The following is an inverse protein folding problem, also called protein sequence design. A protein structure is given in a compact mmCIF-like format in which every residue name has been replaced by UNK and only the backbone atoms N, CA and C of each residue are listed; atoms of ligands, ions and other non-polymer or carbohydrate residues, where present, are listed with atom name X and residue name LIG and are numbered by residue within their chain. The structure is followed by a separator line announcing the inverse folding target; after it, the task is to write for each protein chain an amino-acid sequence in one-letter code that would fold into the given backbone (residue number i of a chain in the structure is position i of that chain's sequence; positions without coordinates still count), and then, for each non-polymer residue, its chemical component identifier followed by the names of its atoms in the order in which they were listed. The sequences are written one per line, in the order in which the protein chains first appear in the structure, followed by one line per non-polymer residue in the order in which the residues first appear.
data_IF_490947794970
#
_entry.id   IF_490947794970
#
_cell.length_a   1.000
_cell.length_b   1.000
_cell.length_c   1.000
_cell.angle_alpha   90.00
_cell.angle_beta   90.00
_cell.angle_gamma   90.00
#
_symmetry.space_group_name_H-M   'P 1'
#
loop_
_entity.id
_entity.type
_entity.pdbx_description
1 polymer ?
#
# COMPACT_ATOMS: atom_id res chain seq x y z
N UNK A 1 8.19 -18.38 -24.39
CA UNK A 1 7.88 -17.82 -23.18
C UNK A 1 9.24 -16.90 -22.91
N UNK A 2 8.79 -15.89 -22.10
CA UNK A 2 10.05 -15.07 -21.75
C UNK A 2 10.51 -15.69 -20.57
N UNK A 3 11.70 -15.73 -20.58
CA UNK A 3 12.47 -16.69 -19.30
C UNK A 3 12.26 -16.09 -17.95
N UNK A 4 11.67 -14.45 -18.10
CA UNK A 4 11.84 -13.49 -16.81
C UNK A 4 10.90 -14.26 -16.21
N UNK A 5 9.33 -15.06 -16.80
CA UNK A 5 8.18 -15.36 -15.90
C UNK A 5 8.36 -16.13 -15.11
N UNK A 6 9.30 -17.15 -15.62
CA UNK A 6 10.07 -18.45 -14.51
C UNK A 6 11.36 -17.80 -13.61
N UNK A 7 11.56 -16.31 -14.06
CA UNK A 7 12.64 -16.00 -12.58
C UNK A 7 12.22 -15.45 -11.68
N UNK A 8 12.66 -16.27 -10.60
CA UNK A 8 12.42 -15.94 -9.32
C UNK A 8 12.91 -14.28 -8.52
N UNK A 9 13.82 -13.87 -9.57
CA UNK A 9 14.83 -12.25 -9.31
C UNK A 9 14.65 -11.28 -10.64
N UNK A 10 14.31 -10.36 -9.68
CA UNK A 10 14.03 -8.92 -10.78
C UNK A 10 15.62 -8.69 -11.23
N UNK A 11 15.94 -7.60 -11.65
CA UNK A 11 16.89 -7.35 -12.49
C UNK A 11 16.99 -6.01 -11.00
N UNK A 12 18.32 -5.58 -10.58
CA UNK A 12 18.71 -4.11 -9.62
C UNK A 12 17.26 -4.28 -8.54
N UNK A 13 16.92 -5.57 -8.02
CA UNK A 13 16.37 -5.80 -6.88
C UNK A 13 17.04 -5.94 -5.48
N UNK A 14 16.97 -5.25 -4.82
CA UNK A 14 17.73 -4.74 -3.34
C UNK A 14 17.97 -5.96 -2.73
N UNK A 15 16.12 -6.12 -2.46
CA UNK A 15 15.83 -7.00 -1.61
C UNK A 15 14.57 -7.96 -2.38
N UNK A 16 14.62 -9.48 -2.60
CA UNK A 16 13.79 -10.61 -2.94
C UNK A 16 13.03 -10.86 -1.50
N UNK A 17 11.63 -11.20 -1.54
CA UNK A 17 11.13 -11.18 -0.29
C UNK A 17 9.99 -11.99 -0.56
N UNK A 18 10.19 -13.83 0.07
CA UNK A 18 8.73 -15.02 -0.37
C UNK A 18 8.01 -14.98 0.82
N UNK A 19 6.67 -14.80 0.40
CA UNK A 19 5.97 -15.09 1.28
C UNK A 19 5.18 -16.39 0.88
N UNK A 20 4.82 -16.71 2.31
CA UNK A 20 3.34 -17.74 2.62
C UNK A 20 4.29 -19.22 2.46
N UNK A 21 3.80 -20.36 2.00
CA UNK A 21 4.27 -21.90 1.86
C UNK A 21 6.28 -21.82 1.27
N UNK A 22 6.99 -22.00 1.56
CA UNK A 22 8.28 -22.67 1.03
C UNK A 22 7.71 -23.01 -0.59
N UNK A 23 6.89 -24.17 -0.52
CA UNK A 23 6.75 -24.89 -1.43
C UNK A 23 5.54 -24.35 -2.44
N UNK A 24 4.57 -23.88 -1.94
CA UNK A 24 3.58 -23.34 -2.80
C UNK A 24 3.54 -22.35 -3.88
N UNK A 25 3.66 -22.45 -5.09
CA UNK A 25 4.04 -21.20 -6.12
C UNK A 25 3.45 -19.87 -5.86
N UNK A 26 4.39 -19.24 -6.39
CA UNK A 26 4.41 -17.89 -6.20
C UNK A 26 4.30 -17.01 -7.73
N UNK A 27 3.00 -17.22 -8.08
CA UNK A 27 2.27 -17.01 -9.12
C UNK A 27 1.96 -15.47 -9.55
N UNK A 28 2.40 -14.71 -8.02
CA UNK A 28 2.64 -13.06 -8.54
C UNK A 28 3.65 -12.36 -7.89
N UNK A 29 4.27 -11.79 -8.19
CA UNK A 29 5.60 -10.77 -7.96
C UNK A 29 5.37 -9.38 -8.05
N UNK A 30 5.04 -8.93 -6.86
CA UNK A 30 5.08 -7.09 -7.20
C UNK A 30 6.48 -6.40 -6.41
N UNK A 31 6.52 -5.42 -7.85
CA UNK A 31 7.73 -4.98 -7.62
C UNK A 31 7.57 -3.56 -6.82
N UNK A 32 8.19 -3.01 -5.80
CA UNK A 32 8.25 -1.71 -5.56
C UNK A 32 9.66 -0.80 -5.05
N UNK A 33 9.25 0.35 -4.25
CA UNK A 33 10.57 0.93 -3.80
C UNK A 33 10.64 0.42 -2.13
N UNK A 34 11.71 0.64 -1.65
CA UNK A 34 12.15 -0.13 -0.65
C UNK A 34 11.72 0.99 0.78
N UNK A 35 10.00 1.28 0.65
CA UNK A 35 9.31 2.24 1.37
C UNK A 35 7.80 1.93 1.27
N UNK A 36 6.97 1.97 2.63
CA UNK A 36 5.94 1.64 2.37
C UNK A 36 4.90 2.46 1.26
N UNK A 37 4.66 3.29 1.19
CA UNK A 37 4.16 4.23 0.16
C UNK A 37 3.31 3.55 -0.65
N UNK A 38 3.10 3.15 -1.84
CA UNK A 38 2.21 2.30 -2.47
C UNK A 38 2.35 0.89 -2.31
N UNK A 39 3.60 0.34 -2.19
CA UNK A 39 3.46 -1.00 -2.01
C UNK A 39 3.14 -1.63 -1.10
N UNK A 40 3.22 -1.10 0.60
CA UNK A 40 2.67 -1.32 1.57
C UNK A 40 1.25 -1.78 1.83
N UNK A 41 0.20 -1.20 0.82
CA UNK A 41 -1.40 -1.52 1.14
C UNK A 41 -1.22 -2.93 -0.48
N UNK A 42 -0.71 -3.06 -1.11
CA UNK A 42 -0.45 -4.45 -2.03
C UNK A 42 -0.01 -5.35 -1.53
N UNK A 43 1.04 -5.19 -0.09
CA UNK A 43 1.81 -6.19 0.72
C UNK A 43 0.81 -6.82 1.18
N UNK A 44 0.36 -5.98 2.47
CA UNK A 44 -0.46 -6.09 3.06
C UNK A 44 -1.61 -6.78 2.81
N UNK A 45 -2.53 -6.23 1.32
CA UNK A 45 -3.64 -6.82 1.10
C UNK A 45 -3.56 -8.68 0.28
N UNK A 46 -1.79 -8.79 -0.01
CA UNK A 46 -1.68 -10.21 -0.19
C UNK A 46 -1.40 -11.04 0.68
N UNK A 47 -0.76 -10.87 1.91
CA UNK A 47 -0.99 -11.26 3.06
C UNK A 47 -1.87 -11.68 3.77
N UNK A 48 -3.03 -10.43 4.01
CA UNK A 48 -4.60 -10.80 4.45
C UNK A 48 -5.07 -11.87 3.72
N UNK A 49 -4.68 -11.98 1.93
CA UNK A 49 -5.26 -13.00 1.29
C UNK A 49 -4.53 -14.49 2.23
N UNK A 50 -3.58 -14.60 2.46
CA UNK A 50 -3.11 -15.48 2.68
C UNK A 50 -2.35 -16.39 1.64
N UNK A 51 -1.98 -15.48 0.19
CA UNK A 51 -2.50 -15.80 -1.19
C UNK A 51 0.02 -15.80 -1.29
N UNK A 52 0.07 -17.09 -1.72
CA UNK A 52 1.41 -16.93 -2.03
C UNK A 52 2.21 -15.82 -2.88
N UNK A 53 3.17 -15.02 -2.59
CA UNK A 53 3.85 -14.16 -3.66
C UNK A 53 5.35 -13.40 -3.27
N UNK A 54 5.96 -13.20 -4.09
CA UNK A 54 7.21 -12.28 -4.10
C UNK A 54 7.33 -11.19 -4.32
N UNK A 55 8.14 -10.38 -3.30
CA UNK A 55 8.07 -9.05 -3.59
C UNK A 55 9.49 -8.54 -3.88
N UNK A 56 9.49 -7.55 -4.77
CA UNK A 56 11.11 -7.05 -4.93
C UNK A 56 10.93 -5.54 -4.38
N UNK A 57 11.79 -5.32 -3.83
CA UNK A 57 12.24 -3.87 -2.94
C UNK A 57 13.72 -3.19 -3.90
N UNK A 58 13.41 -2.56 -4.30
CA UNK A 58 14.56 -1.61 -4.80
C UNK A 58 14.82 -0.34 -4.18
N UNK A 59 15.84 -0.20 -3.80
CA UNK A 59 16.37 0.74 -3.09
C UNK A 59 16.87 2.53 -3.79
N UNK A 60 16.41 3.48 -3.44
CA UNK A 60 17.13 4.60 -4.11
C UNK A 60 17.90 5.40 -2.85
N UNK A 61 19.70 5.66 -3.24
CA UNK A 61 20.35 5.76 -2.29
C UNK A 61 21.01 6.91 -3.30
N UNK A 62 21.72 8.18 -2.26
CA UNK A 62 22.07 9.43 -2.22
C UNK A 62 23.93 9.06 -2.89
N UNK A 63 23.98 9.74 -4.06
CA UNK A 63 25.20 8.98 -4.83
C UNK A 63 25.72 10.50 -4.71
N UNK A 64 26.16 11.42 -3.43
CA UNK A 64 27.05 12.91 -3.52
C UNK A 64 26.40 13.58 -4.15
N UNK A 65 27.33 14.62 -5.25
CA UNK A 65 27.31 15.58 -5.89
C UNK A 65 26.30 15.01 -7.21
N UNK A 66 26.20 13.53 -7.33
CA UNK A 66 25.46 12.98 -8.31
C UNK A 66 24.41 12.71 -8.15
N UNK A 67 23.54 13.00 -7.04
CA UNK A 67 22.33 13.03 -6.69
C UNK A 67 21.89 11.51 -6.52
N UNK A 68 20.48 11.06 -7.15
CA UNK A 68 20.08 9.75 -6.84
C UNK A 68 20.44 8.67 -7.45
N UNK A 69 20.73 8.02 -6.83
CA UNK A 69 20.49 6.89 -8.06
C UNK A 69 19.55 5.19 -7.62
N UNK A 70 19.35 4.21 -8.44
CA UNK A 70 18.91 2.90 -7.68
C UNK A 70 18.94 1.71 -9.47
N UNK A 71 19.64 0.76 -8.85
CA UNK A 71 19.50 -0.46 -9.96
C UNK A 71 18.08 -0.57 -10.90
N UNK A 72 16.90 0.14 -10.28
CA UNK A 72 16.12 -0.25 -10.67
C UNK A 72 16.27 0.63 -11.91
N UNK A 73 16.46 1.84 -11.97
CA UNK A 73 16.62 2.95 -13.03
C UNK A 73 17.43 2.06 -14.41
N UNK A 74 18.75 1.25 -13.71
CA UNK A 74 19.23 0.18 -14.93
C UNK A 74 18.59 -0.55 -15.92
N UNK A 75 17.64 -1.24 -14.50
CA UNK A 75 16.86 -2.02 -15.28
C UNK A 75 15.92 -2.25 -15.96
N UNK A 76 15.09 -0.76 -15.52
CA UNK A 76 13.83 0.11 -16.25
C UNK A 76 13.40 -0.40 -18.31
N UNK A 77 14.97 -0.12 -18.23
CA UNK A 77 15.03 -0.30 -20.08
C UNK A 77 14.73 -1.66 -20.48
N UNK A 78 15.35 -2.90 -19.84
CA UNK A 78 15.04 -4.06 -19.97
C UNK A 78 13.78 -4.60 -19.81
N UNK A 79 13.31 -4.11 -18.73
CA UNK A 79 11.83 -4.31 -18.75
C UNK A 79 11.09 -4.11 -19.62
N UNK A 80 11.05 -2.87 -20.10
CA UNK A 80 10.07 -1.73 -21.00
C UNK A 80 10.16 -3.05 -22.37
N UNK A 81 11.41 -3.47 -22.89
CA UNK A 81 11.82 -4.16 -23.97
C UNK A 81 11.09 -5.56 -23.65
N UNK A 82 11.74 -6.43 -22.87
CA UNK A 82 11.63 -7.75 -22.28
C UNK A 82 9.63 -8.19 -22.40
N UNK A 83 9.72 -7.21 -21.51
CA UNK A 83 7.70 -7.22 -21.36
C UNK A 83 6.79 -6.75 -22.16
N UNK A 84 7.67 -6.07 -23.35
CA UNK A 84 6.51 -4.69 -24.37
C UNK A 84 5.85 -3.99 -23.62
N UNK A 85 5.95 -3.43 -22.44
CA UNK A 85 5.32 -3.02 -21.69
C UNK A 85 5.64 -1.77 -21.56
N UNK A 86 5.42 -0.28 -22.21
CA UNK A 86 5.80 1.11 -22.27
C UNK A 86 5.29 1.87 -21.43
N UNK A 87 4.37 1.55 -20.65
CA UNK A 87 4.03 2.31 -19.24
C UNK A 87 4.70 1.59 -17.79
N UNK A 88 5.90 0.96 -17.77
CA UNK A 88 6.59 0.57 -16.92
C UNK A 88 6.49 1.20 -16.12
N UNK A 89 6.21 1.47 -14.68
CA UNK A 89 6.72 2.39 -13.64
C UNK A 89 6.06 1.10 -12.12
N UNK A 90 6.49 1.62 -10.93
CA UNK A 90 6.30 1.34 -9.71
C UNK A 90 5.00 1.86 -9.11
N UNK A 91 4.15 1.06 -8.26
CA UNK A 91 4.41 -0.34 -8.51
C UNK A 91 3.99 -1.31 -9.85
N UNK A 92 4.55 -2.51 -9.80
CA UNK A 92 4.12 -3.43 -11.05
C UNK A 92 4.12 -4.88 -10.32
N UNK A 93 2.74 -5.38 -10.90
CA UNK A 93 2.75 -6.99 -10.79
C UNK A 93 3.18 -7.89 -12.23
N UNK A 94 4.02 -8.66 -11.85
CA UNK A 94 4.40 -10.09 -12.76
C UNK A 94 3.43 -11.02 -12.50
N UNK A 95 2.20 -11.18 -13.47
CA UNK A 95 1.56 -12.77 -12.69
C UNK A 95 2.15 -13.48 -13.98
N UNK A 96 2.64 -14.65 -13.52
CA UNK A 96 3.79 -15.50 -13.52
C UNK A 96 2.83 -16.89 -14.42
N UNK A 97 1.56 -16.98 -14.01
CA UNK A 97 0.52 -18.19 -14.23
C UNK A 97 -0.14 -17.25 -15.56
N UNK A 98 -0.44 -16.10 -15.87
CA UNK A 98 -0.84 -15.54 -16.55
C UNK A 98 -0.34 -15.05 -18.06
N UNK A 99 1.30 -15.07 -17.47
CA UNK A 99 2.37 -14.42 -18.26
C UNK A 99 1.90 -12.90 -18.75
N UNK A 100 1.74 -11.92 -17.95
CA UNK A 100 1.26 -10.99 -18.19
C UNK A 100 2.13 -10.14 -16.84
N UNK A 101 2.08 -8.61 -17.52
CA UNK A 101 2.74 -7.52 -16.44
C UNK A 101 1.76 -6.65 -16.52
N UNK A 102 1.32 -6.34 -14.98
CA UNK A 102 0.83 -5.00 -14.42
C UNK A 102 1.23 -3.77 -14.53
N UNK A 103 1.10 -2.66 -14.35
CA UNK A 103 1.63 -1.64 -13.91
C UNK A 103 0.55 -0.84 -13.94
N UNK A 104 0.66 1.00 -13.24
CA UNK A 104 -0.06 1.45 -12.97
C UNK A 104 -1.05 1.18 -11.33
N UNK A 105 -1.13 1.71 -10.57
CA UNK A 105 -1.50 1.53 -8.89
C UNK A 105 -2.36 0.98 -8.88
N UNK A 106 -3.60 1.74 -9.55
CA UNK A 106 -4.99 1.21 -9.52
C UNK A 106 -5.63 -0.32 -10.27
N UNK A 107 -4.85 -0.46 -11.29
CA UNK A 107 -5.02 -1.27 -12.19
C UNK A 107 -3.99 -3.00 -11.94
N UNK A 108 -2.77 -2.40 -10.60
CA UNK A 108 -2.18 -3.51 -9.97
C UNK A 108 -3.07 -3.61 -8.77
N UNK A 109 -3.93 -2.73 -8.34
CA UNK A 109 -5.30 -3.30 -6.94
C UNK A 109 -5.81 -4.07 -7.31
N UNK A 110 -6.53 -3.64 -8.76
CA UNK A 110 -7.22 -4.60 -9.70
C UNK A 110 -7.21 -6.28 -10.30
N UNK A 111 -6.08 -5.95 -10.35
CA UNK A 111 -5.44 -7.42 -10.92
C UNK A 111 -5.32 -8.59 -9.63
N UNK A 112 -4.45 -7.58 -8.26
CA UNK A 112 -4.52 -8.44 -7.26
C UNK A 112 -5.42 -8.81 -6.56
N UNK A 113 -6.52 -7.39 -6.42
CA UNK A 113 -7.59 -8.05 -5.55
C UNK A 113 -8.40 -8.88 -6.41
N UNK A 114 -8.48 -8.88 -7.77
CA UNK A 114 -9.43 -10.07 -8.71
C UNK A 114 -8.88 -11.69 -7.88
N UNK A 115 -7.60 -11.29 -8.14
CA UNK A 115 -6.89 -12.87 -7.57
C UNK A 115 -6.78 -13.41 -6.45
N UNK A 116 -7.27 -12.57 -5.68
CA UNK A 116 -7.39 -12.72 -4.14
C UNK A 116 -9.24 -13.38 -3.70
N UNK A 117 -10.26 -12.60 -4.43
CA UNK A 117 -11.40 -12.61 -4.52
C UNK A 117 -11.76 -11.32 -3.26
N UNK A 118 -10.83 -9.79 -3.76
CA UNK A 118 -11.11 -8.53 -2.92
C UNK A 118 -11.54 -7.60 -4.16
N UNK A 119 -11.85 -8.11 -5.01
CA UNK A 119 -12.51 -6.81 -5.68
C UNK A 119 -13.77 -6.59 -6.37
N UNK A 120 -14.90 -7.39 -5.58
CA UNK A 120 -16.37 -7.30 -5.54
C UNK A 120 -16.75 -8.66 -5.93
N UNK A 121 -17.67 -8.87 -5.88
CA UNK A 121 -18.46 -10.13 -5.94
C UNK A 121 -19.79 -9.46 -6.82
N UNK A 122 -19.95 -8.79 -7.55
CA UNK A 122 -20.79 -7.81 -8.65
C UNK A 122 -20.44 -6.95 -9.41
N UNK A 123 -21.23 -6.59 -10.40
CA UNK A 123 -20.65 -5.27 -11.03
C UNK A 123 -20.98 -4.02 -10.05
N UNK A 124 -21.73 -3.94 -8.96
CA UNK A 124 -21.97 -2.74 -7.94
C UNK A 124 -20.81 -2.30 -7.10
N UNK A 125 -20.66 -3.60 -6.70
CA UNK A 125 -19.74 -3.38 -5.79
C UNK A 125 -18.46 -3.66 -6.17
N UNK A 126 -17.99 -3.65 -7.55
CA UNK A 126 -16.68 -3.76 -8.21
C UNK A 126 -16.63 -2.11 -8.44
N UNK A 127 -17.81 -1.34 -9.27
CA UNK A 127 -17.60 0.26 -9.34
C UNK A 127 -17.54 0.89 -8.16
N UNK A 128 -18.19 0.59 -6.92
CA UNK A 128 -18.05 0.75 -5.71
C UNK A 128 -16.37 0.56 -5.42
N UNK A 129 -15.48 -0.31 -5.39
CA UNK A 129 -14.19 -0.35 -4.99
C UNK A 129 -13.44 0.47 -6.39
N UNK A 130 -14.05 0.71 -7.69
CA UNK A 130 -13.15 1.38 -8.19
C UNK A 130 -12.91 2.99 -8.33
N UNK A 131 -14.71 3.40 -7.83
CA UNK A 131 -14.52 4.67 -7.44
C UNK A 131 -13.15 5.02 -6.66
N UNK A 132 -13.32 4.22 -4.85
CA UNK A 132 -12.31 4.55 -3.81
C UNK A 132 -11.31 4.46 -4.06
N UNK A 133 -10.77 3.90 -4.72
CA UNK A 133 -9.40 3.38 -5.51
C UNK A 133 -9.00 4.62 -5.86
N UNK A 134 -9.88 5.40 -6.79
CA UNK A 134 -9.61 6.69 -7.78
C UNK A 134 -9.24 7.77 -6.45
N UNK A 135 -10.78 7.69 -5.47
CA UNK A 135 -10.74 8.92 -4.05
C UNK A 135 -9.58 8.55 -3.36
N UNK A 136 -8.69 7.63 -3.09
CA UNK A 136 -7.79 7.24 -2.23
C UNK A 136 -6.91 7.54 -2.91
N UNK A 137 -6.32 7.25 -3.88
CA UNK A 137 -5.15 7.76 -4.77
C UNK A 137 -5.54 9.28 -4.95
N UNK A 138 -6.61 9.96 -5.00
CA UNK A 138 -6.34 11.75 -5.07
C UNK A 138 -6.39 11.86 -3.40
N UNK A 139 -6.65 11.55 -2.79
CA UNK A 139 -5.99 11.31 -1.25
C UNK A 139 -4.42 11.63 -1.40
N UNK A 140 -4.31 10.46 -1.84
CA UNK A 140 -2.67 9.90 -1.64
C UNK A 140 -1.54 11.01 -2.72
N UNK A 141 -1.95 12.17 -3.49
CA UNK A 141 -1.51 12.64 -4.48
C UNK A 141 -1.46 14.01 -3.61
N UNK A 142 -2.33 14.48 -2.79
CA UNK A 142 -1.91 15.10 -1.35
C UNK A 142 -0.73 14.85 -1.05
N UNK A 143 -0.32 14.04 -0.36
CA UNK A 143 0.81 13.72 0.57
C UNK A 143 1.73 13.48 -0.17
N UNK A 144 1.87 13.12 -1.38
CA UNK A 144 2.94 12.89 -2.47
C UNK A 144 3.20 14.36 -3.24
N UNK A 145 2.39 14.88 -3.77
CA UNK A 145 2.75 16.48 -3.75
C UNK A 145 3.70 17.25 -2.73
N UNK A 146 3.38 17.24 -1.44
CA UNK A 146 4.26 17.79 -0.31
C UNK A 146 5.31 16.65 -0.34
N UNK A 147 5.37 15.75 0.03
CA UNK A 147 6.92 14.65 0.32
C UNK A 147 7.78 14.85 -0.85
N UNK A 148 7.55 15.21 -2.23
CA UNK A 148 8.79 15.38 -3.10
C UNK A 148 8.81 17.17 -3.62
N UNK A 149 7.51 17.61 -3.49
CA UNK A 149 7.78 19.17 -4.06
C UNK A 149 7.54 19.98 -3.00
N UNK A 150 7.17 19.89 -1.54
CA UNK A 150 7.05 20.72 -0.67
C UNK A 150 5.94 21.35 -0.23
N UNK A 151 5.89 22.65 -0.14
CA UNK A 151 4.75 23.37 0.58
C UNK A 151 4.49 23.88 2.19
N UNK A 152 3.16 24.19 2.02
CA UNK A 152 2.63 24.64 3.53
C UNK A 152 1.92 23.44 3.84
N UNK A 153 2.15 22.82 5.18
CA UNK A 153 1.67 21.82 5.62
C UNK A 153 0.61 21.74 6.05
N UNK A 154 0.05 22.84 6.39
CA UNK A 154 -1.48 23.43 6.79
C UNK A 154 -2.18 23.04 5.91
N UNK A 155 -1.95 23.89 4.19
CA UNK A 155 -2.86 23.11 3.16
C UNK A 155 -2.94 22.22 2.89
N UNK A 156 -1.37 21.32 2.89
CA UNK A 156 -2.07 19.81 3.17
C UNK A 156 -3.04 18.85 3.48
N UNK A 157 -2.60 19.14 5.03
CA UNK A 157 -3.48 18.97 5.90
C UNK A 157 -5.64 19.35 5.50
N UNK A 158 -5.86 20.81 5.16
CA UNK A 158 -6.85 21.26 4.75
C UNK A 158 -7.04 20.68 3.70
N UNK A 159 -6.45 20.11 2.81
CA UNK A 159 -6.57 19.18 1.52
C UNK A 159 -7.30 18.10 1.80
N UNK A 160 -6.32 17.16 2.48
CA UNK A 160 -6.58 15.63 3.05
C UNK A 160 -8.05 15.71 3.58
N UNK A 161 -8.10 16.95 4.99
CA UNK A 161 -9.47 16.59 5.01
C UNK A 161 -10.87 16.80 4.51
N UNK A 162 -10.69 17.17 2.77
CA UNK A 162 -11.84 16.98 2.14
C UNK A 162 -11.66 16.04 1.40
N UNK A 163 -11.20 15.17 1.22
CA UNK A 163 -10.92 13.91 0.83
C UNK A 163 -11.88 12.72 2.12
N UNK A 164 -10.83 12.75 3.11
CA UNK A 164 -11.56 12.25 4.30
C UNK A 164 -13.18 12.81 4.83
N UNK A 165 -13.00 13.76 4.26
CA UNK A 165 -14.57 13.71 5.02
C UNK A 165 -15.51 13.56 3.95
N UNK A 166 -15.33 13.31 3.01
CA UNK A 166 -16.08 12.13 1.84
C UNK A 166 -15.73 10.32 2.03
N UNK A 167 -14.64 10.04 2.57
CA UNK A 167 -14.39 9.07 3.17
C UNK A 167 -15.23 8.75 4.70
N UNK A 168 -15.36 9.36 5.23
CA UNK A 168 -16.05 9.38 6.65
C UNK A 168 -17.57 9.54 6.21
N UNK A 169 -18.05 10.00 4.99
CA UNK A 169 -19.80 9.99 4.55
C UNK A 169 -19.93 8.86 4.06
N UNK A 170 -19.14 8.25 3.52
CA UNK A 170 -19.15 6.59 2.56
C UNK A 170 -19.02 5.89 3.66
N UNK A 171 -18.17 6.22 4.99
CA UNK A 171 -18.69 4.82 6.00
C UNK A 171 -19.62 5.28 6.57
N UNK A 172 -20.06 6.08 6.60
CA UNK A 172 -21.88 6.21 7.49
C UNK A 172 -22.58 5.56 6.61
N UNK A 173 -22.59 5.50 5.50
CA UNK A 173 -23.73 5.57 4.62
C UNK A 173 -23.28 3.30 4.50
N UNK A 174 -22.38 3.01 4.85
CA UNK A 174 -21.90 1.71 4.85
C UNK A 174 -22.68 1.15 5.90
N UNK A 175 -22.35 1.93 7.01
CA UNK A 175 -22.92 1.84 8.46
C UNK A 175 -24.29 2.09 8.40
N UNK A 176 -25.00 2.34 7.79
CA UNK A 176 -26.68 2.57 7.84
C UNK A 176 -27.33 0.97 6.55
N UNK A 177 -26.33 0.76 5.79
CA UNK A 177 -26.79 -0.37 5.08
C UNK A 177 -26.62 -1.26 6.01
N UNK A 178 -25.32 -1.63 6.63
CA UNK A 178 -25.78 -2.72 7.61
C UNK A 178 -26.72 -2.96 8.76
N UNK A 179 -26.90 -1.66 9.63
CA UNK A 179 -27.99 -1.76 10.41
C UNK A 179 -29.70 -2.16 9.82
N UNK A 180 -29.61 -1.52 8.41
CA UNK A 180 -30.89 -1.86 7.53
C UNK A 180 -31.08 -3.31 7.33
N UNK A 181 -30.16 -3.92 7.76
CA UNK A 181 -29.88 -5.39 6.95
C UNK A 181 -30.10 -6.53 8.28
N UNK A 182 -30.18 -5.79 9.62
CA UNK A 182 -30.15 -6.64 10.77
C UNK A 182 -31.25 -6.40 11.67
N UNK A 183 -32.43 -6.25 10.49
CA UNK A 183 -33.21 -5.83 11.19
C UNK A 183 -34.29 -6.93 12.59
N UNK A 184 -33.45 -7.60 12.87
CA UNK A 184 -33.98 -8.53 14.06
C UNK A 184 -33.24 -8.87 15.11
N UNK A 185 -31.79 -8.20 15.40
CA UNK A 185 -31.05 -8.04 16.52
C UNK A 185 -30.95 -6.68 17.24
N UNK A 186 -30.80 -6.95 18.28
CA UNK A 186 -31.12 -5.66 19.52
C UNK A 186 -30.31 -4.57 19.02
N UNK A 187 -31.13 -3.22 19.14
CA UNK A 187 -30.86 -2.02 18.61
C UNK A 187 -29.51 -1.12 19.37
N UNK A 188 -28.90 -1.81 19.54
CA UNK A 188 -28.04 -0.85 20.72
C UNK A 188 -26.55 -1.54 20.34
N UNK A 189 -25.85 -2.19 19.41
CA UNK A 189 -24.83 -2.26 19.26
C UNK A 189 -24.06 -1.27 17.75
N UNK A 190 -23.72 -0.17 18.24
CA UNK A 190 -22.58 0.40 16.94
C UNK A 190 -21.80 -0.27 16.21
N UNK A 191 -22.37 -0.65 14.91
CA UNK A 191 -22.31 -1.34 13.91
C UNK A 191 -20.59 -0.99 13.55
N UNK A 192 -19.60 -1.27 13.56
CA UNK A 192 -18.23 -1.08 13.97
C UNK A 192 -17.86 -1.58 11.97
N UNK A 193 -18.13 -0.24 11.22
CA UNK A 193 -17.38 -0.62 9.69
C UNK A 193 -16.15 -0.86 9.72
N UNK A 194 -15.50 -2.01 9.74
CA UNK A 194 -13.91 -2.66 9.34
C UNK A 194 -13.58 -2.55 8.05
N UNK A 195 -14.66 -2.80 7.03
CA UNK A 195 -14.61 -2.53 5.13
C UNK A 195 -15.49 -1.73 4.66
N UNK A 196 -14.64 -1.00 3.87
CA UNK A 196 -15.71 -0.24 2.86
C UNK A 196 -16.74 -0.66 1.63
N UNK A 197 -16.33 -1.68 1.49
CA UNK A 197 -17.49 -2.76 0.70
C UNK A 197 -18.08 -3.78 1.41
N UNK A 198 -19.40 -3.96 1.49
CA UNK A 198 -20.22 -4.72 1.55
C UNK A 198 -19.63 -5.89 2.74
N UNK A 199 -19.03 -5.16 3.73
CA UNK A 199 -18.47 -5.67 4.71
C UNK A 199 -17.60 -6.90 4.36
N UNK A 200 -16.54 -6.30 3.55
CA UNK A 200 -15.92 -7.96 3.26
C UNK A 200 -14.57 -6.83 3.20
N UNK A 201 -13.60 -7.72 2.61
CA UNK A 201 -11.58 -7.27 2.36
C UNK A 201 -12.28 -7.03 1.02
N UNK A 202 -11.77 -5.42 0.51
CA UNK A 202 -11.50 -5.06 -0.97
C UNK A 202 -10.36 -4.39 -0.71
N UNK A 203 -9.52 -4.36 -2.24
CA UNK A 203 -8.95 -3.81 -2.48
C UNK A 203 -8.39 -2.30 -1.96
N UNK A 204 -9.52 -1.44 -1.59
CA UNK A 204 -9.25 0.15 -1.21
C UNK A 204 -9.04 0.06 0.32
N UNK A 205 -9.56 -1.38 1.04
CA UNK A 205 -9.84 -0.84 2.60
C UNK A 205 -7.85 -1.04 3.02
N UNK A 206 -7.22 -1.58 2.38
CA UNK A 206 -5.74 -1.52 2.09
C UNK A 206 -5.28 -0.40 1.86
N UNK A 207 -5.64 0.05 0.97
CA UNK A 207 -4.74 1.46 0.46
C UNK A 207 -5.58 2.41 1.06
N UNK A 208 -7.13 2.60 1.73
CA UNK A 208 -7.29 3.49 3.07
C UNK A 208 -6.62 3.57 4.43
N UNK A 209 -6.36 2.23 4.62
CA UNK A 209 -5.53 2.13 5.89
C UNK A 209 -4.36 2.89 5.99
N UNK A 210 -3.52 2.43 5.41
CA UNK A 210 -2.18 2.50 4.43
C UNK A 210 -2.14 4.35 4.74
N UNK A 211 -2.92 5.45 3.87
CA UNK A 211 -2.96 6.89 4.00
C UNK A 211 -3.38 7.37 5.24
N UNK A 212 -4.30 6.39 5.53
CA UNK A 212 -4.14 6.81 7.16
C UNK A 212 -3.40 6.69 8.31
N UNK A 213 -2.63 6.06 8.43
CA UNK A 213 -1.55 5.62 8.43
C UNK A 213 -0.37 7.29 8.77
N UNK A 214 -0.26 7.55 7.16
CA UNK A 214 0.59 8.20 6.93
C UNK A 214 0.17 9.59 7.37
N UNK A 215 -0.76 10.00 7.13
CA UNK A 215 -1.51 11.51 7.37
C UNK A 215 -1.74 11.32 8.98
N UNK A 216 -1.74 10.38 9.65
CA UNK A 216 -1.86 10.91 11.30
C UNK A 216 -0.66 11.01 11.62
N UNK A 217 0.71 10.47 11.03
CA UNK A 217 1.80 10.75 11.17
C UNK A 217 2.28 12.06 10.63
N UNK A 218 1.95 12.46 9.77
CA UNK A 218 1.93 13.68 9.50
C UNK A 218 1.35 14.94 10.12
N UNK A 219 0.30 15.08 10.32
CA UNK A 219 -0.66 15.48 11.15
C UNK A 219 0.26 15.62 12.73
N UNK A 220 0.56 14.33 13.45
CA UNK A 220 0.99 14.73 14.44
C UNK A 220 2.40 15.34 14.17
N UNK A 221 3.04 15.32 13.31
CA UNK A 221 4.63 15.95 13.29
C UNK A 221 4.31 17.42 13.05
N UNK A 222 3.03 17.94 12.65
CA UNK A 222 2.74 18.97 12.69
C UNK A 222 1.84 19.77 13.50
N UNK A 223 1.62 19.25 15.29
CA UNK A 223 1.24 19.17 15.83
C UNK A 223 -0.30 19.63 16.02
N UNK A 224 -0.62 18.47 14.91
CA UNK A 224 -2.70 18.89 14.43
C UNK A 224 -3.15 17.29 14.85
N UNK A 225 -4.21 17.43 14.95
CA UNK A 225 -4.99 16.10 14.96
C UNK A 225 -5.86 15.93 14.47
N UNK A 226 -5.42 14.73 13.05
CA UNK A 226 -6.38 14.87 11.82
C UNK A 226 -7.42 14.78 11.74
N UNK A 227 -8.40 13.39 12.70
CA UNK A 227 -9.42 12.60 12.59
C UNK A 227 -10.37 13.07 14.09
N UNK A 228 -9.91 13.99 15.12
CA UNK A 228 -10.49 14.59 15.76
C UNK A 228 -12.39 14.59 15.76
N UNK A 229 -12.46 15.16 14.81
CA UNK A 229 -14.19 15.00 14.31
C UNK A 229 -14.44 14.09 13.25
N UNK A 230 -13.99 12.92 13.06
CA UNK A 230 -14.27 11.78 12.22
C UNK A 230 -14.14 10.56 12.86
N UNK A 231 -15.46 9.88 13.29
CA UNK A 231 -15.72 8.92 14.65
C UNK A 231 -15.45 7.62 13.38
N UNK A 232 -16.02 7.99 11.62
CA UNK A 232 -16.27 6.65 11.85
C UNK A 232 -14.63 6.23 10.85
N UNK A 233 -13.71 7.45 10.25
CA UNK A 233 -12.37 6.99 10.31
C UNK A 233 -11.79 6.32 10.94
N UNK A 234 -11.54 7.09 12.50
CA UNK A 234 -10.90 6.63 13.85
C UNK A 234 -11.77 4.76 14.06
N UNK A 235 -12.59 4.36 13.90
CA UNK A 235 -13.37 3.39 14.10
C UNK A 235 -12.76 2.11 12.76
N UNK A 236 -12.96 2.90 11.49
CA UNK A 236 -12.25 2.21 10.55
C UNK A 236 -10.44 1.68 10.89
N UNK A 237 -10.10 2.58 11.05
CA UNK A 237 -8.34 2.86 11.51
C UNK A 237 -8.59 1.57 12.63
N UNK A 238 -9.09 1.64 13.70
CA UNK A 238 -8.46 0.91 14.37
C UNK A 238 -8.89 -0.73 14.29
N UNK A 239 -9.86 -0.51 14.06
CA UNK A 239 -11.14 -1.91 13.96
C UNK A 239 -10.07 -2.79 12.86
N UNK A 240 -10.22 -1.93 11.49
CA UNK A 240 -9.55 -2.45 10.40
C UNK A 240 -7.56 -3.19 11.05
N UNK A 241 -6.98 -2.33 11.83
CA UNK A 241 -6.26 -2.65 12.18
C UNK A 241 -5.74 -3.90 13.10
N UNK A 242 -7.13 -4.48 14.03
CA UNK A 242 -7.14 -5.18 14.66
C UNK A 242 -7.26 -6.26 13.78
N UNK A 243 -8.04 -6.56 12.87
CA UNK A 243 -8.25 -7.67 12.57
C UNK A 243 -6.99 -8.79 12.02
N UNK A 244 -7.68 -9.94 12.75
CA UNK A 244 -6.45 -10.72 12.67
C UNK A 244 -5.54 -11.31 11.46
N UNK A 245 -6.03 -11.18 10.46
CA UNK A 245 -5.69 -11.18 9.26
C UNK A 245 -4.64 -10.09 9.00
N UNK A 246 -4.53 -8.97 9.30
CA UNK A 246 -3.96 -8.15 8.81
C UNK A 246 -2.37 -7.81 10.26
N UNK A 247 -2.39 -9.24 11.20
CA UNK A 247 -1.52 -8.94 12.04
C UNK A 247 -0.23 -9.15 11.61
N UNK A 248 0.29 -10.49 11.04
CA UNK A 248 0.87 -10.47 10.13
C UNK A 248 1.60 -9.63 10.02
N UNK A 249 0.86 -8.91 8.47
CA UNK A 249 1.91 -7.51 8.06
C UNK A 249 2.25 -6.21 8.92
N UNK A 250 1.12 -6.35 10.10
CA UNK A 250 1.57 -4.71 10.88
C UNK A 250 2.49 -5.24 11.66
N UNK A 251 2.75 -6.57 12.14
CA UNK A 251 3.75 -7.36 13.27
C UNK A 251 5.23 -7.43 12.31
N UNK A 252 5.21 -6.96 10.92
CA UNK A 252 6.43 -7.31 10.40
C UNK A 252 7.36 -6.32 10.18
N UNK A 253 8.50 -6.45 10.23
CA UNK A 253 9.59 -5.31 9.53
C UNK A 253 9.01 -4.34 8.38
N UNK A 254 8.43 -4.99 7.58
CA UNK A 254 7.89 -4.05 6.01
C UNK A 254 7.07 -3.26 6.81
N UNK A 255 6.32 -3.07 7.81
CA UNK A 255 5.36 -2.26 8.35
C UNK A 255 6.08 -1.45 9.38
N UNK A 256 6.96 -1.86 10.14
CA UNK A 256 7.67 -1.31 11.04
C UNK A 256 8.54 -0.20 10.63
N UNK A 257 9.47 -1.06 9.99
CA UNK A 257 10.72 -0.35 10.08
C UNK A 257 11.16 0.43 8.54
N UNK A 258 9.95 -0.09 7.54
CA UNK A 258 10.23 1.01 6.41
C UNK A 258 9.38 2.32 6.24
N UNK A 259 10.41 2.94 5.47
CA UNK A 259 9.94 4.54 5.52
C UNK A 259 8.83 4.58 4.70
N UNK A 260 7.96 5.75 4.99
CA UNK A 260 6.94 6.03 4.28
C UNK A 260 6.87 6.40 3.08
N UNK A 261 8.45 7.63 2.68
CA UNK A 261 9.00 7.77 1.80
C UNK A 261 10.13 7.60 1.09
N UNK A 262 10.45 7.75 0.14
CA UNK A 262 11.42 7.76 -0.16
C UNK A 262 12.93 8.85 0.07
N UNK A 263 14.37 8.74 0.86
CA UNK A 263 15.22 9.70 1.25
C UNK A 263 15.25 10.72 0.41
N UNK A 264 14.98 10.97 -0.57
CA UNK A 264 14.74 12.39 -1.01
C UNK A 264 13.45 13.12 -0.43
N UNK A 265 12.60 12.56 0.18
CA UNK A 265 11.24 13.10 0.50
C UNK A 265 11.73 14.21 1.82
N UNK A 266 10.91 15.16 2.05
CA UNK A 266 10.70 15.88 2.96
C UNK A 266 10.12 15.74 4.18
N UNK A 267 9.02 14.68 3.73
CA UNK A 267 8.23 13.92 4.82
C UNK A 267 8.30 12.21 4.84
N UNK A 268 8.45 11.45 6.20
CA UNK A 268 8.69 10.12 6.07
C UNK A 268 9.63 9.51 5.20
N UNK A 269 10.86 9.95 5.26
CA UNK A 269 11.72 9.71 4.75
C UNK A 269 12.93 8.94 5.27
N UNK A 270 12.38 8.25 6.51
CA UNK A 270 12.68 7.75 7.23
C UNK A 270 12.33 6.22 8.06
N UNK A 271 12.60 5.48 8.24
CA UNK A 271 12.19 3.98 9.21
C UNK A 271 11.15 4.53 10.50
N UNK A 272 9.90 4.24 10.88
CA UNK A 272 9.62 4.48 11.58
C UNK A 272 8.52 6.05 11.63
N UNK A 273 7.53 6.44 12.08
CA UNK A 273 6.10 7.63 11.97
C UNK A 273 7.39 8.77 12.68
N UNK A 274 8.15 8.54 13.30
CA UNK A 274 8.79 9.95 13.96
C UNK A 274 9.62 10.52 14.05
N UNK A 275 10.47 9.82 13.00
CA UNK A 275 11.99 10.28 12.36
C UNK A 275 11.97 10.89 11.04
N UNK A 276 12.62 12.34 10.89
CA UNK A 276 12.16 13.08 9.57
C UNK A 276 13.41 13.24 9.08
N UNK A 277 14.44 12.64 9.27
CA UNK A 277 16.19 13.65 9.26
C UNK A 277 16.70 12.64 7.89
N UNK A 278 17.32 13.10 6.73
CA UNK A 278 17.55 12.66 5.69
C UNK A 278 18.81 11.71 5.45
N UNK A 279 18.66 10.99 5.15
CA UNK A 279 19.72 10.13 4.32
C UNK A 279 20.63 8.72 5.29
N UNK A 280 20.23 9.10 6.48
CA UNK A 280 21.17 7.61 7.44
C UNK A 280 20.20 6.32 7.70
N UNK A 281 19.03 6.63 7.42
CA UNK A 281 18.43 5.17 8.02
C UNK A 281 18.39 3.90 6.82
N UNK A 282 18.86 4.04 6.06
CA UNK A 282 18.11 3.20 4.87
C UNK A 282 19.58 2.22 4.80
N UNK A 283 21.10 2.86 5.10
CA UNK A 283 22.76 2.27 4.59
C UNK A 283 22.47 1.35 5.21
N UNK A 284 21.95 1.11 6.92
CA UNK A 284 22.20 0.45 7.95
C UNK A 284 21.02 -0.74 8.04
N UNK A 285 20.29 -0.58 7.33
CA UNK A 285 19.17 -1.61 7.75
C UNK A 285 19.25 -2.85 7.80
N UNK A 286 19.17 -3.69 8.79
CA UNK A 286 19.08 -4.94 8.93
C UNK A 286 18.90 -5.96 7.39
N UNK A 287 17.90 -5.74 7.04
CA UNK A 287 17.28 -6.07 5.49
C UNK A 287 18.25 -6.17 4.25
N UNK A 288 18.79 -4.73 4.37
CA UNK A 288 19.91 -5.08 3.00
C UNK A 288 21.21 -5.94 2.85
N UNK A 289 20.92 -6.33 1.23
CA UNK A 289 22.03 -7.26 1.08
C UNK A 289 21.44 -8.98 1.41
N UNK A 290 20.70 -9.20 2.04
CA UNK A 290 20.34 -10.42 2.48
C UNK A 290 19.81 -11.30 1.72
N UNK A 291 19.70 -11.09 0.40
CA UNK A 291 19.60 -11.97 -0.70
C UNK A 291 18.07 -12.14 -0.39
N UNK A 292 17.22 -13.58 -1.05
CA UNK A 292 15.79 -13.71 -0.73
C UNK A 292 15.80 -14.26 0.86
N UNK A 293 14.89 -13.33 1.06
CA UNK A 293 14.30 -13.54 2.77
C UNK A 293 12.88 -14.47 2.58
N UNK A 294 12.77 -15.21 3.31
CA UNK A 294 11.53 -15.83 3.88
C UNK A 294 10.35 -14.90 4.64
N UNK A 295 9.48 -14.44 4.24
CA UNK A 295 8.52 -14.46 5.73
C UNK A 295 6.93 -15.76 5.44
N UNK A 296 6.82 -16.18 6.38
CA UNK A 296 5.63 -17.25 6.69
C UNK A 296 4.55 -16.63 8.15
N UNK A 297 3.35 -16.56 7.65
CA UNK A 297 2.56 -15.93 9.14
C UNK A 297 2.99 -17.25 10.13
#
# INVERSE_FOLDING_TARGET
MVPYFASTKAAGTTVEIDFGDKTAPKNHAIGYWSIRGLGAPLTMMMCAAKTPFTLFLYDILEEGDAGWTSEYFGGKVDYIKDFKQPLWNLPFCVDRKAERVVVQTNAVFAHLGRSCGMFGDDEAATSEIEQLLCEIYDLRNVMTGYAYGGGDPSSVLANAKKHLAKLEQWLEIQAEKFQSQESHADKKVKTEVVHLVNGKFSAPDFHLFEMLDQFESFAEANGEELYKDMDRIKSFKEGFAALPENQFYLNSWLHKDLPFNNCMAKFGSLPGPKNYIHGESAKDAAWRGKGVVHLSP
#
